data_IF_765462113174
#
_entry.id   IF_765462113174
#
_cell.length_a   1.000
_cell.length_b   1.000
_cell.length_c   1.000
_cell.angle_alpha   90.00
_cell.angle_beta   90.00
_cell.angle_gamma   90.00
#
_symmetry.space_group_name_H-M   'P 1'
#
loop_
_entity.id
_entity.type
_entity.pdbx_description
1 polymer ?
#
# COMPACT_ATOMS: atom_id res chain seq x y z
N UNK A 1 -16.33 35.74 -21.71
CA UNK A 1 -17.22 34.44 -21.68
C UNK A 1 -16.37 33.29 -21.86
N UNK A 2 -15.49 32.20 -21.21
CA UNK A 2 -14.81 30.86 -20.83
C UNK A 2 -15.78 30.42 -19.95
N UNK A 3 -16.24 29.55 -20.28
CA UNK A 3 -17.33 28.34 -19.39
C UNK A 3 -16.36 27.43 -18.57
N UNK A 4 -15.37 27.48 -17.73
CA UNK A 4 -14.80 26.50 -16.50
C UNK A 4 -16.07 25.80 -16.13
N UNK A 5 -16.19 24.62 -16.73
CA UNK A 5 -16.89 23.36 -16.27
C UNK A 5 -16.42 22.71 -14.84
N UNK A 6 -16.51 23.75 -14.15
CA UNK A 6 -16.40 22.40 -12.75
C UNK A 6 -17.71 21.85 -12.95
N UNK A 7 -17.50 20.71 -13.21
CA UNK A 7 -18.79 19.60 -13.33
C UNK A 7 -18.46 18.86 -12.06
N UNK A 8 -19.29 19.31 -11.05
CA UNK A 8 -19.76 18.97 -9.77
C UNK A 8 -20.67 17.07 -10.24
N UNK A 9 -19.85 16.63 -9.88
CA UNK A 9 -20.41 15.04 -10.02
C UNK A 9 -21.63 14.81 -8.86
N UNK A 10 -23.04 14.83 -9.16
CA UNK A 10 -24.30 14.70 -8.36
C UNK A 10 -23.78 13.77 -6.86
N UNK A 11 -23.78 14.20 -5.69
CA UNK A 11 -23.57 13.32 -4.23
C UNK A 11 -24.56 12.03 -4.60
N UNK A 12 -23.51 10.82 -5.33
CA UNK A 12 -24.35 9.50 -4.89
C UNK A 12 -24.20 9.40 -3.17
N UNK A 13 -25.83 8.86 -2.87
CA UNK A 13 -25.78 8.79 -1.64
C UNK A 13 -25.21 7.57 -1.48
N UNK A 14 -23.76 7.55 -0.77
CA UNK A 14 -23.44 6.87 -0.38
C UNK A 14 -23.97 6.40 1.13
N UNK A 15 -24.50 4.91 1.17
CA UNK A 15 -24.42 4.09 2.45
C UNK A 15 -23.13 4.14 3.38
N UNK A 16 -23.16 4.06 4.36
CA UNK A 16 -21.92 4.17 5.17
C UNK A 16 -21.84 2.86 5.72
N UNK A 17 -20.88 2.24 4.49
CA UNK A 17 -20.28 0.83 4.32
C UNK A 17 -18.51 1.48 3.79
N UNK A 18 -17.58 1.18 4.52
CA UNK A 18 -16.64 0.90 4.42
C UNK A 18 -15.66 0.71 2.96
N UNK A 19 -15.58 2.35 1.84
CA UNK A 19 -14.28 2.58 1.01
C UNK A 19 -14.24 3.51 1.22
N UNK A 20 -13.02 3.89 2.32
CA UNK A 20 -12.22 5.20 2.15
C UNK A 20 -11.55 5.25 0.59
N UNK A 21 -11.19 4.12 0.47
CA UNK A 21 -10.19 4.48 -1.11
C UNK A 21 -10.66 3.67 -2.21
N UNK A 22 -10.27 3.87 -3.43
CA UNK A 22 -10.87 3.65 -4.92
C UNK A 22 -9.20 3.57 -5.10
N UNK A 23 -8.71 2.76 -6.08
CA UNK A 23 -8.12 2.50 -7.03
C UNK A 23 -8.00 3.11 -8.44
N UNK A 24 -7.13 3.84 -8.71
CA UNK A 24 -6.93 4.60 -9.59
C UNK A 24 -6.09 4.15 -10.73
N UNK A 25 -6.80 4.29 -11.89
CA UNK A 25 -6.11 3.21 -13.24
C UNK A 25 -5.09 4.45 -14.18
N UNK A 26 -4.02 3.21 -14.17
CA UNK A 26 -2.88 4.16 -15.03
C UNK A 26 -3.09 5.17 -16.01
N UNK A 27 -4.48 4.79 -16.82
CA UNK A 27 -4.60 5.82 -17.85
C UNK A 27 -5.41 7.08 -17.24
N UNK A 28 -5.53 6.81 -15.51
CA UNK A 28 -6.87 8.56 -15.51
C UNK A 28 -5.16 9.20 -15.57
N UNK A 29 -6.31 10.41 -15.83
CA UNK A 29 -5.51 12.11 -15.65
C UNK A 29 -4.73 12.15 -14.51
N UNK A 30 -5.25 11.61 -13.28
CA UNK A 30 -4.88 12.04 -11.91
C UNK A 30 -3.79 11.13 -11.38
N UNK A 31 -3.60 10.09 -12.44
CA UNK A 31 -2.66 8.74 -11.98
C UNK A 31 -1.43 10.11 -12.54
N UNK A 32 -1.73 9.88 -14.27
CA UNK A 32 -0.38 10.69 -14.77
C UNK A 32 0.05 12.25 -14.06
N UNK A 33 -0.34 12.80 -13.57
CA UNK A 33 -0.51 14.09 -12.74
C UNK A 33 0.22 13.54 -11.39
N UNK A 34 0.04 12.43 -10.67
CA UNK A 34 0.70 12.36 -9.37
C UNK A 34 2.03 11.22 -9.88
N UNK A 35 2.09 10.87 -10.91
CA UNK A 35 3.06 10.21 -11.18
C UNK A 35 4.58 11.13 -11.49
N UNK A 36 3.80 11.90 -12.67
CA UNK A 36 4.71 13.48 -13.18
C UNK A 36 5.72 14.17 -11.46
N UNK A 37 4.34 14.12 -10.55
CA UNK A 37 4.96 14.89 -10.01
C UNK A 37 6.14 14.16 -8.62
N UNK A 38 5.60 12.67 -8.56
CA UNK A 38 6.29 11.88 -7.46
C UNK A 38 7.87 11.38 -8.68
N UNK A 39 7.92 11.44 -9.82
CA UNK A 39 9.47 11.65 -10.42
C UNK A 39 9.63 12.47 -10.48
N UNK A 40 9.43 13.56 -10.61
CA UNK A 40 9.96 14.98 -10.73
C UNK A 40 10.42 15.58 -9.26
N UNK A 41 9.79 14.80 -7.74
CA UNK A 41 10.18 15.52 -6.96
C UNK A 41 11.17 14.48 -6.47
N UNK A 42 11.76 13.53 -7.03
CA UNK A 42 12.72 12.23 -6.86
C UNK A 42 14.37 13.00 -7.15
N UNK A 43 14.75 13.83 -6.04
CA UNK A 43 15.71 14.74 -6.12
C UNK A 43 17.29 13.86 -5.43
N UNK A 44 16.65 13.11 -4.59
CA UNK A 44 18.33 12.23 -3.71
C UNK A 44 18.57 11.67 -5.17
N UNK A 45 20.12 11.96 -5.18
CA UNK A 45 20.82 11.00 -6.29
C UNK A 45 21.11 9.76 -6.08
N UNK A 46 21.48 9.59 -4.74
CA UNK A 46 21.66 8.07 -4.23
C UNK A 46 21.11 6.83 -4.02
N UNK A 47 19.62 7.36 -3.91
CA UNK A 47 18.67 7.01 -4.43
C UNK A 47 18.18 6.07 -5.58
N UNK A 48 18.02 4.81 -5.51
CA UNK A 48 17.13 4.09 -6.99
C UNK A 48 15.85 4.71 -6.99
N UNK A 49 15.74 5.10 -8.47
CA UNK A 49 14.71 5.75 -8.98
C UNK A 49 13.43 4.28 -8.67
N UNK A 50 12.51 4.89 -8.10
CA UNK A 50 11.15 3.83 -7.75
C UNK A 50 10.39 3.95 -8.89
N UNK A 51 9.13 2.74 -9.27
CA UNK A 51 7.88 3.08 -9.88
C UNK A 51 6.74 2.92 -9.43
N UNK A 52 5.32 3.61 -9.31
CA UNK A 52 4.57 3.40 -9.10
C UNK A 52 3.98 2.31 -8.66
N UNK A 53 3.66 1.32 -8.11
CA UNK A 53 2.91 -0.05 -8.25
C UNK A 53 1.26 0.33 -8.45
N UNK A 54 0.90 0.92 -7.11
CA UNK A 54 -0.40 1.38 -6.80
C UNK A 54 -0.91 2.62 -6.49
N UNK A 55 -1.70 3.47 -7.08
CA UNK A 55 -2.03 4.50 -6.63
C UNK A 55 -4.03 4.13 -5.77
N UNK A 56 -3.46 4.92 -5.27
CA UNK A 56 -5.68 4.59 -4.50
C UNK A 56 -5.83 6.38 -4.48
N UNK A 57 -6.78 6.73 -4.79
CA UNK A 57 -7.48 8.07 -4.45
C UNK A 57 -7.87 7.75 -2.39
N UNK A 58 -8.14 8.79 -2.31
CA UNK A 58 -8.91 8.70 -0.68
C UNK A 58 -9.56 9.68 -0.55
N UNK A 59 -10.98 8.79 -0.20
CA UNK A 59 -12.46 9.51 -0.25
C UNK A 59 -12.83 9.69 1.46
N UNK A 60 -12.47 11.13 1.20
CA UNK A 60 -12.64 11.83 2.76
C UNK A 60 -14.10 12.12 2.80
N UNK A 61 -15.15 12.41 3.84
CA UNK A 61 -16.32 12.36 4.33
C UNK A 61 -16.36 13.91 4.16
N UNK A 62 -17.76 14.21 3.16
CA UNK A 62 -18.33 15.33 3.20
C UNK A 62 -18.03 16.14 4.30
N UNK A 63 -17.67 16.39 5.64
CA UNK A 63 -18.17 17.12 6.56
C UNK A 63 -16.04 17.49 6.94
N UNK A 64 -15.53 16.81 6.30
CA UNK A 64 -13.68 16.66 6.08
C UNK A 64 -13.59 17.67 4.62
N UNK A 65 -14.38 17.69 3.38
CA UNK A 65 -14.25 18.71 2.66
C UNK A 65 -14.79 19.72 2.64
N UNK A 66 -16.15 20.07 3.33
CA UNK A 66 -16.40 21.07 3.76
C UNK A 66 -15.61 22.06 4.55
N UNK A 67 -14.87 21.41 5.62
CA UNK A 67 -13.94 22.29 6.33
C UNK A 67 -12.94 22.63 5.73
N UNK A 68 -12.12 21.80 5.09
CA UNK A 68 -11.47 22.06 4.08
C UNK A 68 -11.35 23.27 2.60
N UNK A 69 -12.85 23.40 2.26
CA UNK A 69 -13.41 24.28 1.20
C UNK A 69 -13.46 25.55 1.79
N UNK A 70 -14.13 25.61 3.90
CA UNK A 70 -14.28 26.70 4.20
C UNK A 70 -13.01 27.70 4.38
N UNK A 71 -12.07 26.80 4.72
CA UNK A 71 -10.74 26.80 5.19
C UNK A 71 -9.90 27.80 3.62
N UNK A 72 -9.92 26.91 2.67
CA UNK A 72 -10.05 27.42 1.18
C UNK A 72 -10.72 28.69 0.96
N UNK A 73 -11.82 28.67 1.05
CA UNK A 73 -12.74 30.26 0.99
C UNK A 73 -12.15 31.39 1.49
N UNK A 74 -11.22 31.14 2.86
CA UNK A 74 -10.66 32.42 3.47
C UNK A 74 -10.12 33.10 2.37
N UNK A 75 -8.82 32.49 2.28
CA UNK A 75 -8.02 32.50 1.15
C UNK A 75 -8.76 33.05 -0.62
N UNK A 76 -9.49 32.73 -0.82
CA UNK A 76 -10.31 32.83 -2.30
C UNK A 76 -8.90 32.66 -3.11
N UNK A 77 -9.09 33.42 -4.16
CA UNK A 77 -7.92 33.45 -5.24
C UNK A 77 -6.52 33.13 -4.91
N UNK A 78 -5.97 33.43 -3.31
CA UNK A 78 -5.17 33.18 -2.98
C UNK A 78 -4.45 31.62 -2.29
N UNK A 79 -5.41 31.35 -2.63
CA UNK A 79 -4.97 29.69 -1.78
C UNK A 79 -3.85 28.90 -1.77
N UNK A 80 -3.48 28.80 -3.01
CA UNK A 80 -2.54 28.55 -3.90
C UNK A 80 -2.50 26.90 -3.63
N UNK A 81 -3.48 25.90 -3.50
CA UNK A 81 -3.79 24.97 -3.48
C UNK A 81 -2.22 24.30 -4.76
N UNK A 82 -1.89 22.83 -3.73
CA UNK A 82 -0.76 22.26 -4.06
C UNK A 82 -1.37 20.78 -3.41
N UNK A 83 -0.53 19.95 -4.54
CA UNK A 83 0.12 18.25 -4.34
C UNK A 83 1.39 18.34 -3.30
N UNK A 84 1.33 17.92 -2.15
CA UNK A 84 3.00 17.45 -1.66
C UNK A 84 2.59 16.28 -0.99
N UNK A 85 3.75 16.10 -0.67
CA UNK A 85 3.91 14.53 0.00
C UNK A 85 4.22 14.56 1.37
N UNK A 86 3.60 13.61 2.30
CA UNK A 86 3.95 12.92 3.17
C UNK A 86 4.21 12.07 3.41
N UNK A 87 5.36 11.53 3.99
CA UNK A 87 6.11 10.08 4.53
C UNK A 87 5.82 10.01 6.29
N UNK A 88 5.06 9.10 6.49
CA UNK A 88 4.77 8.60 7.73
C UNK A 88 5.18 7.18 7.86
N UNK A 89 4.69 6.17 9.40
CA UNK A 89 4.85 5.06 9.62
C UNK A 89 3.70 3.92 9.17
N UNK A 90 3.83 2.89 8.63
CA UNK A 90 3.08 1.88 8.28
C UNK A 90 3.08 0.65 9.47
N UNK A 91 2.32 0.64 9.93
CA UNK A 91 2.31 -1.03 10.63
C UNK A 91 1.51 -2.01 10.31
N UNK A 92 1.17 -2.17 8.92
CA UNK A 92 0.01 -2.84 8.67
C UNK A 92 0.25 -3.61 7.40
N UNK A 93 -0.33 -4.18 6.69
CA UNK A 93 0.04 -4.51 5.02
C UNK A 93 -1.08 -4.10 4.80
N UNK A 94 -1.62 -3.06 4.78
CA UNK A 94 -2.52 -2.13 3.94
C UNK A 94 -2.02 -1.88 2.75
N UNK A 95 -2.53 -1.83 1.48
CA UNK A 95 -2.30 -1.41 0.37
C UNK A 95 -1.42 -2.43 -0.67
N UNK A 96 -0.85 -3.34 0.29
CA UNK A 96 0.30 -4.07 -0.42
C UNK A 96 -0.15 -5.45 -1.10
N UNK A 97 -1.23 -5.67 -1.25
CA UNK A 97 -2.68 -6.44 -1.97
C UNK A 97 -3.49 -5.57 -2.46
N UNK A 98 -3.99 -5.96 -3.94
CA UNK A 98 -5.88 -5.77 -4.28
C UNK A 98 -6.45 -6.28 -3.25
N UNK A 99 -6.63 -7.69 -1.99
CA UNK A 99 -7.51 -8.12 -1.22
C UNK A 99 -7.71 -7.31 -0.10
N UNK A 100 -6.14 -5.93 -0.16
CA UNK A 100 -6.15 -5.64 1.75
C UNK A 100 -5.92 -4.66 1.20
N UNK A 101 -7.57 -3.58 1.04
CA UNK A 101 -7.60 -2.15 1.35
C UNK A 101 -8.41 -1.88 2.60
N UNK A 102 -8.18 -2.36 3.70
CA UNK A 102 -8.92 -2.73 5.15
C UNK A 102 -7.90 -1.43 5.89
N UNK A 103 -8.43 -0.25 6.29
CA UNK A 103 -7.44 0.31 7.12
C UNK A 103 -7.23 -0.05 8.45
N UNK A 104 -6.55 -0.64 9.04
CA UNK A 104 -5.96 -0.81 10.50
C UNK A 104 -6.29 0.35 11.70
N UNK A 105 -6.58 -0.28 12.32
CA UNK A 105 -6.77 0.80 14.05
C UNK A 105 -5.37 0.81 14.91
N UNK A 106 -4.20 0.26 14.16
CA UNK A 106 -2.94 0.29 15.22
C UNK A 106 -2.79 1.16 15.78
N UNK A 107 -2.63 2.05 16.62
CA UNK A 107 -1.73 2.92 16.90
C UNK A 107 -0.57 3.85 16.16
N UNK A 108 0.29 2.81 16.27
CA UNK A 108 1.54 3.11 15.99
C UNK A 108 1.29 3.17 14.32
N UNK A 109 0.56 2.34 13.49
CA UNK A 109 0.13 2.51 11.99
C UNK A 109 -0.50 4.59 12.01
N UNK A 110 0.16 5.29 11.66
CA UNK A 110 0.16 6.82 11.33
C UNK A 110 -0.59 6.48 10.28
N UNK A 111 0.12 6.09 8.83
CA UNK A 111 -1.10 6.24 7.98
C UNK A 111 -2.17 6.13 7.60
N UNK A 112 -2.82 4.41 8.15
CA UNK A 112 -4.09 4.75 8.66
C UNK A 112 -4.74 5.40 9.31
N UNK A 113 -3.95 6.44 10.15
CA UNK A 113 -4.97 7.08 11.29
C UNK A 113 -5.35 8.53 10.62
N UNK A 114 -4.34 8.98 9.87
CA UNK A 114 -4.38 9.93 8.75
C UNK A 114 -5.52 9.84 7.68
N UNK A 115 -5.09 8.52 7.03
CA UNK A 115 -6.83 8.21 5.93
C UNK A 115 -7.64 8.20 6.75
N UNK A 116 -7.87 7.53 7.87
CA UNK A 116 -9.08 7.91 8.44
C UNK A 116 -9.81 9.04 8.95
N UNK A 117 -8.67 9.69 10.11
CA UNK A 117 -9.34 10.71 10.74
C UNK A 117 -8.37 12.21 9.97
N UNK A 118 -8.00 12.32 8.76
CA UNK A 118 -7.35 13.49 8.70
C UNK A 118 -6.02 13.80 9.55
N UNK A 119 -5.10 14.81 9.09
CA UNK A 119 -4.14 15.24 9.82
C UNK A 119 -4.70 16.21 11.08
N UNK A 120 -3.42 15.89 12.16
CA UNK A 120 -3.83 16.66 13.12
C UNK A 120 -2.41 17.01 13.69
N UNK A 121 -2.39 18.32 13.83
CA UNK A 121 -1.41 19.79 14.18
C UNK A 121 -0.67 19.05 15.90
N UNK A 122 -1.70 18.30 16.22
CA UNK A 122 -1.28 18.10 18.07
C UNK A 122 -0.33 16.61 17.59
N UNK A 123 -0.68 15.87 16.75
CA UNK A 123 0.36 14.74 16.55
C UNK A 123 1.66 15.01 16.31
N UNK A 124 2.21 16.55 15.44
CA UNK A 124 3.31 16.97 15.71
C UNK A 124 4.19 16.34 16.56
N UNK A 125 5.75 15.79 16.81
CA UNK A 125 6.43 16.42 17.92
C UNK A 125 6.39 14.95 18.32
N UNK A 126 4.82 13.81 18.11
CA UNK A 126 5.14 12.53 18.74
C UNK A 126 6.20 11.41 18.25
N UNK A 127 6.37 11.67 16.93
CA UNK A 127 7.72 10.54 16.31
C UNK A 127 9.63 11.43 16.79
N UNK A 128 9.02 12.72 16.24
CA UNK A 128 10.28 13.22 16.12
C UNK A 128 10.35 14.38 17.32
N UNK A 129 11.20 14.18 17.89
CA UNK A 129 11.25 16.08 19.31
C UNK A 129 11.61 17.25 18.23
N UNK A 130 12.37 17.06 17.25
CA UNK A 130 12.91 18.14 17.03
C UNK A 130 11.82 18.33 15.13
N UNK A 131 11.60 19.97 15.27
CA UNK A 131 10.62 20.16 14.59
C UNK A 131 11.46 21.57 13.96
N UNK A 132 12.08 21.44 12.70
CA UNK A 132 12.61 22.58 12.11
C UNK A 132 12.19 23.73 12.22
N UNK A 133 10.76 23.98 12.33
CA UNK A 133 9.58 25.10 11.85
C UNK A 133 8.93 24.97 13.02
N UNK A 134 9.11 24.09 14.25
CA UNK A 134 8.09 24.19 15.43
C UNK A 134 6.84 23.14 14.90
N UNK A 135 5.51 23.41 15.74
CA UNK A 135 4.83 22.23 15.59
C UNK A 135 3.75 22.94 15.10
N UNK A 136 3.70 21.95 13.34
CA UNK A 136 2.85 22.05 12.39
C UNK A 136 3.07 20.77 11.43
N UNK A 137 2.43 20.48 10.39
CA UNK A 137 2.18 19.41 9.28
C UNK A 137 3.27 19.62 8.53
N UNK A 138 4.37 18.86 8.75
CA UNK A 138 5.51 18.70 7.43
C UNK A 138 5.04 17.73 6.05
N UNK A 139 5.05 18.70 5.12
CA UNK A 139 5.28 18.17 3.78
C UNK A 139 5.80 18.61 2.52
N UNK A 140 5.90 18.10 1.71
CA UNK A 140 7.57 18.61 0.56
C UNK A 140 7.14 18.03 -0.92
N UNK A 141 7.25 19.04 -1.73
CA UNK A 141 7.27 18.95 -2.82
C UNK A 141 8.38 17.37 -3.55
N UNK A 142 9.14 17.29 -2.42
CA UNK A 142 10.61 16.47 -2.75
C UNK A 142 9.82 14.94 -2.42
N UNK A 143 9.30 14.23 -3.39
CA UNK A 143 9.16 12.77 -2.84
C UNK A 143 10.25 11.79 -2.25
N UNK A 144 11.31 11.97 -3.02
CA UNK A 144 12.65 11.15 -2.13
C UNK A 144 12.49 12.07 -1.22
N UNK A 145 12.74 13.40 -0.34
CA UNK A 145 13.13 13.39 0.97
C UNK A 145 11.46 13.21 1.88
N UNK A 146 10.53 12.95 1.53
CA UNK A 146 9.04 11.93 2.17
C UNK A 146 9.47 10.75 2.37
N UNK A 147 10.30 9.92 1.54
CA UNK A 147 10.59 9.01 1.92
C UNK A 147 10.98 8.58 3.12
N UNK A 148 12.26 9.19 3.28
CA UNK A 148 13.22 9.34 4.43
C UNK A 148 12.31 9.23 6.00
N UNK A 149 10.93 9.54 5.65
CA UNK A 149 10.07 9.45 6.62
C UNK A 149 9.11 8.40 6.69
N UNK A 150 9.50 7.55 5.67
CA UNK A 150 8.24 6.57 5.48
C UNK A 150 9.16 5.49 6.98
N UNK A 151 8.27 4.56 7.28
CA UNK A 151 8.91 3.55 8.12
C UNK A 151 8.10 2.21 7.89
N UNK A 152 8.26 2.13 7.19
CA UNK A 152 7.40 0.33 6.99
C UNK A 152 8.14 -1.13 7.78
N UNK A 153 7.42 -2.55 7.92
CA UNK A 153 8.33 -3.20 8.35
C UNK A 153 8.10 -4.40 7.38
N UNK A 154 9.91 -4.05 7.29
CA UNK A 154 10.16 -5.04 5.88
C UNK A 154 10.09 -6.24 5.65
N UNK A 155 9.52 -7.03 6.90
CA UNK A 155 9.15 -8.37 6.85
C UNK A 155 7.67 -8.15 5.95
N UNK A 156 6.87 -7.26 5.99
CA UNK A 156 5.64 -7.40 5.88
C UNK A 156 5.94 -6.77 4.43
N UNK A 157 6.66 -5.84 3.78
CA UNK A 157 6.42 -5.68 2.86
C UNK A 157 7.93 -4.99 2.13
N UNK A 158 8.63 -5.19 0.56
CA UNK A 158 9.61 -4.34 0.20
C UNK A 158 9.11 -2.77 -0.05
N UNK A 159 7.96 -2.50 -0.70
CA UNK A 159 6.95 -2.22 -0.65
C UNK A 159 7.01 -0.54 0.02
N UNK A 160 7.25 0.20 -0.44
CA UNK A 160 6.96 1.97 0.26
C UNK A 160 6.08 2.34 0.11
N UNK A 161 5.23 3.00 0.71
CA UNK A 161 4.03 4.12 0.90
C UNK A 161 4.12 5.58 0.98
N UNK A 162 3.86 6.26 0.40
CA UNK A 162 3.50 8.00 0.78
C UNK A 162 2.29 8.55 0.54
N UNK A 163 1.80 9.33 1.52
CA UNK A 163 0.63 10.61 0.83
C UNK A 163 0.94 11.64 0.36
N UNK A 164 0.00 11.68 -1.03
CA UNK A 164 -0.05 12.63 -1.78
C UNK A 164 -1.02 13.44 -0.89
N UNK A 165 -0.87 14.83 -0.58
CA UNK A 165 -1.78 15.73 -0.19
C UNK A 165 -2.55 16.90 -0.50
N UNK A 166 -3.67 17.39 -0.61
CA UNK A 166 -3.94 18.42 -0.80
C UNK A 166 -3.78 19.45 -0.35
N UNK A 167 -3.17 20.50 -0.38
CA UNK A 167 -2.27 21.21 0.70
C UNK A 167 -3.03 23.00 0.32
N UNK A 168 -3.08 23.37 1.32
CA UNK A 168 -3.67 25.07 0.67
C UNK A 168 -1.63 25.59 1.64
N UNK A 169 -1.48 26.02 0.64
CA UNK A 169 -0.09 26.54 1.01
C UNK A 169 -0.12 28.43 1.51
N UNK A 170 -1.25 29.17 0.34
CA UNK A 170 -1.53 30.58 0.67
C UNK A 170 -0.14 30.85 0.07
N UNK A 171 -0.15 32.46 1.06
CA UNK A 171 0.91 32.85 0.64
C UNK A 171 2.12 32.31 2.33
N UNK A 172 3.20 32.17 1.13
CA UNK A 172 4.23 31.26 1.73
C UNK A 172 5.29 31.95 2.65
N UNK A 173 5.80 31.82 3.93
CA UNK A 173 7.39 32.20 4.47
C UNK A 173 8.30 31.72 4.27
N UNK A 174 9.38 32.49 3.82
CA UNK A 174 10.31 31.17 3.18
C UNK A 174 11.35 31.61 4.60
N UNK A 175 12.16 30.10 4.85
CA UNK A 175 12.77 30.16 5.91
C UNK A 175 14.35 29.37 5.21
N UNK A 176 15.39 30.26 5.51
CA UNK A 176 16.82 29.24 5.46
C UNK A 176 17.34 28.89 6.49
N UNK A 177 16.70 28.91 7.76
CA UNK A 177 17.16 28.71 9.11
C UNK A 177 16.42 27.98 9.92
N UNK A 178 16.14 27.38 10.74
CA UNK A 178 15.46 27.07 11.99
C UNK A 178 14.87 27.96 12.87
N UNK A 179 13.40 27.48 12.66
CA UNK A 179 12.57 28.82 14.05
C UNK A 179 11.89 27.27 14.50
N UNK A 180 12.14 26.92 15.39
CA UNK A 180 11.65 26.01 16.01
C UNK A 180 10.95 25.78 17.64
N UNK A 181 10.05 27.29 17.35
CA UNK A 181 9.74 28.06 18.50
C UNK A 181 7.76 28.14 17.76
N UNK A 182 7.76 28.15 16.11
CA UNK A 182 6.85 28.45 15.51
C UNK A 182 5.50 27.49 15.70
N UNK A 183 3.99 28.15 16.51
CA UNK A 183 2.74 27.44 16.23
C UNK A 183 2.15 27.66 15.47
N UNK A 184 2.39 28.47 14.48
CA UNK A 184 1.64 29.13 13.53
C UNK A 184 2.20 30.08 12.56
N UNK A 185 1.86 30.38 11.34
CA UNK A 185 2.42 31.11 10.38
C UNK A 185 2.77 32.45 11.29
N UNK A 186 3.92 32.85 10.62
CA UNK A 186 4.20 34.71 11.28
C UNK A 186 2.88 35.28 10.41
N UNK A 187 2.95 36.68 11.13
CA UNK A 187 2.27 37.58 10.31
C UNK A 187 2.36 37.85 8.78
N UNK A 188 0.43 37.77 8.68
CA UNK A 188 0.84 37.47 6.94
C UNK A 188 0.81 36.94 6.50
N UNK A 189 1.12 35.54 6.55
CA UNK A 189 1.56 34.66 5.61
C UNK A 189 0.29 33.43 6.01
N UNK A 190 0.17 32.13 5.96
CA UNK A 190 -0.34 31.29 5.74
C UNK A 190 0.06 29.78 6.12
N UNK A 191 1.55 29.50 5.68
CA UNK A 191 2.84 28.81 5.74
C UNK A 191 4.01 29.44 5.69
N UNK A 192 4.83 28.28 5.90
CA UNK A 192 6.24 28.47 5.79
C UNK A 192 6.68 27.39 4.48
N UNK A 193 7.81 27.85 4.16
CA UNK A 193 8.87 26.78 3.13
C UNK A 193 10.30 27.20 3.53
N UNK A 194 10.86 26.08 4.09
CA UNK A 194 12.21 25.91 4.22
C UNK A 194 12.65 25.82 2.60
N UNK A 195 13.65 26.81 2.22
CA UNK A 195 14.33 26.93 1.58
C UNK A 195 15.89 25.65 1.54
N UNK A 196 16.34 25.42 -0.04
CA UNK A 196 17.80 24.89 0.16
C UNK A 196 18.76 26.10 0.58
N UNK A 197 20.02 25.35 1.37
CA UNK A 197 21.43 26.03 0.99
C UNK A 197 21.38 26.83 2.20
N UNK A 198 20.75 26.21 3.37
CA UNK A 198 21.07 26.49 4.73
C UNK A 198 20.94 25.40 5.73
N UNK A 199 20.32 25.23 6.85
CA UNK A 199 20.29 24.08 7.36
C UNK A 199 19.31 22.85 6.61
N UNK A 200 18.83 23.16 5.47
CA UNK A 200 18.44 22.34 4.72
C UNK A 200 18.71 21.91 3.32
N UNK A 201 18.53 20.50 2.93
CA UNK A 201 19.24 19.92 1.71
C UNK A 201 18.06 20.32 0.56
N UNK A 202 16.89 20.03 1.09
CA UNK A 202 15.65 19.83 0.35
C UNK A 202 14.72 20.22 0.76
N UNK A 203 13.86 21.59 0.00
CA UNK A 203 12.19 21.81 0.16
C UNK A 203 11.81 21.26 1.60
N UNK A 204 10.84 21.71 2.15
CA UNK A 204 10.13 21.77 3.21
C UNK A 204 8.75 22.59 2.99
N UNK A 205 7.65 22.16 3.20
CA UNK A 205 6.55 23.25 3.86
C UNK A 205 6.01 22.80 4.45
N UNK A 206 5.74 23.78 5.68
CA UNK A 206 4.63 23.22 6.85
C UNK A 206 3.40 24.36 6.76
N UNK A 207 2.31 23.60 7.20
CA UNK A 207 1.15 24.26 7.64
C UNK A 207 0.67 23.87 9.26
N UNK A 208 0.22 25.05 9.50
CA UNK A 208 0.00 25.16 11.18
C UNK A 208 -1.68 24.67 11.56
N UNK A 209 -2.69 24.55 10.68
CA UNK A 209 -4.23 24.15 10.73
C UNK A 209 -4.43 22.94 10.23
N UNK A 210 -5.52 22.15 10.96
CA UNK A 210 -6.29 20.51 10.31
C UNK A 210 -6.64 20.92 8.99
N UNK A 211 -7.30 21.86 8.85
CA UNK A 211 -7.99 22.16 7.84
C UNK A 211 -7.44 22.94 6.49
N UNK A 212 -6.14 23.33 6.44
CA UNK A 212 -5.07 23.39 5.48
C UNK A 212 -4.59 22.43 5.18
N UNK A 213 -4.80 21.12 4.95
CA UNK A 213 -4.39 19.60 4.55
C UNK A 213 -5.60 18.56 4.45
N UNK A 214 -5.84 17.80 3.20
CA UNK A 214 -6.42 16.48 3.23
C UNK A 214 -5.64 16.03 2.10
N UNK A 215 -5.49 14.51 2.92
CA UNK A 215 -5.12 13.29 2.36
C UNK A 215 -6.36 12.98 1.07
N UNK A 216 -5.25 12.89 -0.52
CA UNK A 216 -6.36 13.09 -1.62
C UNK A 216 -5.46 11.25 -2.47
N UNK A 217 -3.86 11.07 -1.97
CA UNK A 217 -4.09 10.10 -2.96
C UNK A 217 -3.09 9.59 -1.50
N UNK A 218 -2.97 7.48 -1.99
CA UNK A 218 -1.74 6.85 -0.81
C UNK A 218 -1.07 6.67 -2.60
N UNK A 219 0.30 6.76 -2.42
CA UNK A 219 0.96 5.98 -3.21
C UNK A 219 1.57 4.87 -2.93
N UNK A 220 1.82 3.92 -3.68
CA UNK A 220 2.64 2.67 -3.21
C UNK A 220 3.36 2.36 -4.39
N UNK A 221 4.98 2.63 -4.09
CA UNK A 221 5.88 2.59 -5.13
C UNK A 221 6.79 1.38 -4.43
N UNK A 222 7.97 0.99 -5.30
CA UNK A 222 9.46 0.27 -5.30
C UNK A 222 10.26 0.74 -6.21
N UNK A 223 11.15 -0.50 -6.85
CA UNK A 223 11.77 -1.40 -7.76
C UNK A 223 11.11 -1.42 -8.56
N UNK A 224 11.03 -1.30 -9.98
CA UNK A 224 10.64 -2.21 -10.51
C UNK A 224 10.67 -3.60 -10.83
N UNK A 225 9.10 -4.31 -11.11
CA UNK A 225 8.44 -5.38 -10.65
C UNK A 225 10.20 -5.84 -11.84
N UNK A 226 11.20 -6.98 -11.68
CA UNK A 226 11.96 -7.47 -12.54
C UNK A 226 10.98 -8.56 -12.83
N UNK A 227 10.83 -7.92 -14.23
CA UNK A 227 10.50 -8.60 -15.71
C UNK A 227 11.68 -10.01 -15.50
N UNK A 228 11.27 -11.07 -15.31
CA UNK A 228 11.86 -12.41 -15.22
C UNK A 228 12.01 -12.28 -16.58
N UNK A 229 12.70 -12.24 -17.38
CA UNK A 229 13.07 -12.46 -18.74
C UNK A 229 12.91 -13.92 -19.17
N UNK A 230 11.80 -14.71 -20.16
CA UNK A 230 12.01 -16.27 -20.77
C UNK A 230 13.42 -16.68 -20.45
N UNK A 231 13.24 -17.96 -19.65
CA UNK A 231 14.87 -18.68 -19.44
C UNK A 231 15.59 -18.49 -20.40
N UNK A 232 16.96 -17.91 -20.09
CA UNK A 232 18.02 -18.14 -20.77
C UNK A 232 19.26 -17.55 -19.51
N UNK A 233 20.58 -18.00 -19.19
CA UNK A 233 21.46 -18.08 -18.61
C UNK A 233 21.64 -16.95 -18.15
N UNK A 234 22.22 -16.67 -16.85
CA UNK A 234 23.83 -16.06 -16.42
C UNK A 234 23.70 -16.07 -14.75
N UNK A 235 25.18 -15.99 -14.30
CA UNK A 235 25.38 -17.05 -13.25
C UNK A 235 25.43 -15.72 -12.09
N UNK A 236 25.50 -17.06 -10.42
CA UNK A 236 25.31 -16.67 -8.97
C UNK A 236 26.85 -16.02 -8.19
N UNK A 237 26.47 -15.03 -8.03
CA UNK A 237 27.24 -14.59 -6.86
C UNK A 237 26.97 -12.83 -6.35
N UNK A 238 26.69 -12.56 -5.44
CA UNK A 238 26.85 -12.93 -3.74
C UNK A 238 25.75 -12.11 -3.11
N UNK A 239 25.31 -12.38 -1.66
CA UNK A 239 25.07 -11.53 -0.45
C UNK A 239 24.28 -12.79 0.71
N UNK A 240 25.14 -12.65 1.67
CA UNK A 240 24.54 -12.94 3.21
C UNK A 240 23.61 -12.78 3.42
N UNK A 241 22.89 -13.52 4.05
CA UNK A 241 21.80 -13.06 5.47
C UNK A 241 20.31 -12.26 4.84
N UNK A 242 19.64 -13.41 4.31
CA UNK A 242 18.15 -12.77 4.33
C UNK A 242 17.48 -14.48 4.64
N UNK A 243 16.11 -14.71 4.77
CA UNK A 243 15.07 -15.70 4.53
C UNK A 243 14.83 -15.05 3.23
N UNK A 244 14.73 -16.53 2.20
CA UNK A 244 14.48 -16.26 0.91
C UNK A 244 13.22 -17.07 0.41
N UNK A 245 12.06 -15.91 -0.44
CA UNK A 245 11.17 -16.26 -0.56
C UNK A 245 11.30 -17.18 -1.84
N UNK A 246 10.19 -18.52 -1.95
CA UNK A 246 10.44 -19.08 -2.94
C UNK A 246 8.38 -18.86 -3.76
N UNK A 247 8.44 -18.79 -5.09
CA UNK A 247 7.67 -18.95 -5.65
C UNK A 247 7.02 -20.30 -5.43
N UNK A 248 6.12 -21.24 -5.39
CA UNK A 248 5.05 -22.28 -4.66
C UNK A 248 4.06 -22.44 -5.25
N UNK A 249 3.61 -23.70 -5.76
CA UNK A 249 2.10 -24.27 -5.80
C UNK A 249 1.53 -24.65 -4.80
N UNK A 250 0.96 -24.02 -4.10
CA UNK A 250 -0.01 -25.06 -2.90
C UNK A 250 -0.77 -25.60 -3.77
N UNK A 251 -0.93 -26.71 -3.03
CA UNK A 251 -2.07 -27.98 -2.87
C UNK A 251 -2.00 -28.56 -1.79
N UNK A 252 -3.19 -28.30 -1.47
CA UNK A 252 -3.42 -28.86 0.61
C UNK A 252 -3.87 -29.93 0.39
N UNK A 253 -4.13 -31.29 1.39
CA UNK A 253 -4.65 -32.24 1.99
C UNK A 253 -5.92 -32.25 1.33
N UNK A 254 -6.78 -33.41 1.19
CA UNK A 254 -7.83 -34.01 0.88
C UNK A 254 -8.99 -32.92 1.18
N UNK A 255 -8.91 -31.87 1.60
CA UNK A 255 -9.79 -30.86 2.58
C UNK A 255 -10.10 -29.59 2.01
N UNK A 256 -8.94 -29.35 0.69
CA UNK A 256 -8.58 -28.23 -0.11
C UNK A 256 -9.21 -28.45 -1.64
N UNK A 257 -10.48 -28.68 -1.40
CA UNK A 257 -11.34 -28.91 -2.56
C UNK A 257 -11.72 -27.62 -2.96
N UNK A 258 -11.50 -27.09 -4.31
CA UNK A 258 -12.42 -26.13 -5.26
C UNK A 258 -13.72 -27.28 -5.48
N UNK A 259 -15.01 -26.58 -4.19
CA UNK A 259 -16.17 -27.38 -4.69
C UNK A 259 -17.15 -26.36 -5.48
N UNK A 260 -16.85 -25.00 -5.57
CA UNK A 260 -17.73 -23.97 -6.14
C UNK A 260 -17.18 -24.12 -7.91
N UNK A 261 -18.13 -23.65 -8.45
CA UNK A 261 -17.99 -23.14 -9.84
C UNK A 261 -16.80 -22.28 -10.56
N UNK A 262 -15.80 -21.83 -9.22
CA UNK A 262 -14.97 -20.49 -9.81
C UNK A 262 -14.49 -20.87 -10.95
N UNK A 263 -14.51 -19.46 -11.44
CA UNK A 263 -13.87 -18.87 -12.81
C UNK A 263 -14.94 -19.56 -13.63
N UNK A 264 -15.97 -20.68 -13.61
CA UNK A 264 -16.66 -20.95 -14.82
C UNK A 264 -17.82 -19.72 -14.93
N UNK A 265 -18.27 -19.41 -14.30
CA UNK A 265 -19.36 -18.38 -14.79
C UNK A 265 -18.85 -16.82 -14.37
N UNK A 266 -18.04 -16.81 -13.07
CA UNK A 266 -17.66 -15.39 -12.82
C UNK A 266 -16.28 -15.72 -11.71
N UNK A 267 -14.98 -14.96 -11.69
CA UNK A 267 -14.32 -14.84 -10.75
C UNK A 267 -14.26 -14.76 -9.55
N UNK A 268 -15.85 -14.39 -8.54
CA UNK A 268 -16.02 -14.20 -7.77
C UNK A 268 -15.92 -15.87 -6.44
N UNK A 269 -15.20 -15.46 -5.38
CA UNK A 269 -15.22 -16.63 -4.25
C UNK A 269 -16.15 -16.72 -3.71
N UNK A 270 -16.54 -18.04 -3.05
CA UNK A 270 -18.12 -18.41 -2.62
C UNK A 270 -17.69 -18.26 -0.83
N UNK A 271 -18.71 -18.23 -0.15
CA UNK A 271 -18.75 -18.28 0.95
C UNK A 271 -18.97 -19.90 2.05
N UNK A 272 -18.87 -20.88 0.97
CA UNK A 272 -19.08 -22.41 1.53
C UNK A 272 -17.83 -22.25 2.31
N UNK A 273 -18.16 -22.78 3.63
CA UNK A 273 -17.10 -23.25 4.39
C UNK A 273 -16.76 -24.42 4.68
N UNK A 274 -17.38 -25.03 3.36
CA UNK A 274 -16.53 -26.29 2.58
C UNK A 274 -15.65 -26.20 1.35
N UNK A 275 -15.46 -24.87 1.01
CA UNK A 275 -14.60 -24.86 -0.02
C UNK A 275 -13.11 -24.37 0.69
N UNK A 276 -12.57 -25.21 0.34
CA UNK A 276 -10.37 -25.10 0.71
C UNK A 276 -10.31 -23.53 -0.17
N UNK A 277 -10.21 -23.81 -1.21
CA UNK A 277 -9.32 -22.55 -2.39
C UNK A 277 -10.12 -21.10 -1.79
N UNK A 278 -11.38 -21.32 -1.71
CA UNK A 278 -11.91 -19.71 -1.32
C UNK A 278 -11.66 -19.23 0.11
N UNK A 279 -12.01 -20.14 0.90
CA UNK A 279 -11.69 -20.08 2.18
C UNK A 279 -9.83 -19.37 2.40
N UNK A 280 -9.03 -20.69 1.68
CA UNK A 280 -8.12 -20.46 1.89
C UNK A 280 -7.33 -18.93 1.30
N UNK A 281 -7.66 -18.45 -0.08
CA UNK A 281 -7.41 -17.00 -0.21
C UNK A 281 -8.44 -16.10 0.45
N UNK A 282 -9.81 -16.32 0.94
CA UNK A 282 -10.23 -15.01 1.54
C UNK A 282 -9.11 -15.26 3.08
N UNK A 283 -8.85 -15.72 3.64
CA UNK A 283 -8.24 -15.82 4.81
C UNK A 283 -6.86 -15.51 4.81
N UNK A 284 -6.26 -16.29 2.94
CA UNK A 284 -4.26 -15.88 3.66
C UNK A 284 -4.06 -17.37 4.33
N UNK A 285 -4.38 -18.30 3.87
CA UNK A 285 -3.78 -19.50 4.19
C UNK A 285 -4.59 -19.72 6.32
N UNK A 286 -5.12 -18.70 6.78
CA UNK A 286 -5.89 -18.32 8.48
C UNK A 286 -6.42 -19.73 8.82
N UNK A 287 -7.33 -19.78 7.51
CA UNK A 287 -8.75 -20.71 8.10
C UNK A 287 -8.46 -21.79 6.11
N UNK A 288 -9.15 -22.84 6.84
CA UNK A 288 -9.01 -23.85 5.65
C UNK A 288 -10.29 -24.82 5.59
N UNK A 289 -10.81 -25.52 5.05
CA UNK A 289 -12.50 -25.48 4.89
C UNK A 289 -13.26 -26.34 6.47
N UNK A 290 -14.03 -26.33 6.37
CA UNK A 290 -14.61 -26.26 7.76
C UNK A 290 -14.07 -25.03 8.99
N UNK A 291 -13.02 -24.41 8.62
CA UNK A 291 -12.70 -23.51 9.84
C UNK A 291 -11.31 -24.24 9.95
N UNK A 292 -10.46 -24.66 9.88
CA UNK A 292 -8.98 -25.70 10.27
C UNK A 292 -8.58 -24.66 10.17
N UNK A 293 -7.53 -24.45 10.73
CA UNK A 293 -6.44 -23.78 10.72
C UNK A 293 -4.85 -24.43 10.36
N UNK A 294 -4.84 -25.19 9.93
CA UNK A 294 -3.56 -26.06 9.33
C UNK A 294 -3.85 -27.58 8.87
N UNK A 295 -3.16 -27.70 7.87
CA UNK A 295 -3.15 -29.46 7.57
C UNK A 295 -2.55 -30.09 8.23
N UNK A 296 -2.77 -31.52 8.24
CA UNK A 296 -1.77 -32.39 8.95
C UNK A 296 -0.95 -33.11 7.29
N UNK A 297 0.23 -33.24 7.86
CA UNK A 297 1.25 -33.81 6.94
C UNK A 297 2.29 -34.31 7.35
N UNK A 298 3.08 -35.06 6.88
CA UNK A 298 4.75 -35.75 7.54
C UNK A 298 5.45 -34.50 8.08
N UNK A 299 4.97 -33.38 8.30
CA UNK A 299 5.99 -32.72 9.00
C UNK A 299 4.91 -32.09 10.49
N UNK A 300 3.78 -32.30 10.11
CA UNK A 300 2.81 -32.25 11.58
C UNK A 300 1.96 -30.98 10.74
N UNK A 301 1.08 -30.97 11.55
CA UNK A 301 0.42 -29.48 11.31
C UNK A 301 0.95 -28.03 10.91
N UNK A 302 0.61 -27.60 9.43
CA UNK A 302 0.74 -26.34 9.42
C UNK A 302 0.15 -26.56 7.92
N UNK A 303 1.13 -25.90 6.87
CA UNK A 303 0.90 -25.18 5.70
C UNK A 303 2.31 -26.10 4.67
N UNK A 304 1.56 -27.19 3.81
CA UNK A 304 2.07 -27.64 2.57
C UNK A 304 1.96 -26.75 1.23
N UNK A 305 3.24 -26.79 0.81
CA UNK A 305 3.51 -26.11 -0.94
C UNK A 305 4.30 -27.01 -1.80
N UNK A 306 4.43 -26.72 -2.63
CA UNK A 306 5.27 -27.59 -3.95
C UNK A 306 5.78 -26.70 -4.68
N UNK A 307 7.40 -26.73 -4.92
CA UNK A 307 7.95 -26.04 -6.37
C UNK A 307 7.19 -26.65 -7.61
N UNK A 308 7.23 -27.79 -7.85
CA UNK A 308 6.96 -28.43 -8.90
C UNK A 308 5.31 -28.49 -8.70
N UNK A 309 4.46 -28.05 -9.94
CA UNK A 309 3.15 -27.81 -10.27
C UNK A 309 2.29 -29.32 -10.23
N UNK A 310 3.44 -30.24 -10.94
CA UNK A 310 2.84 -31.86 -11.33
C UNK A 310 2.62 -32.01 -9.40
N UNK A 311 3.49 -31.88 -8.56
CA UNK A 311 3.21 -32.43 -7.20
C UNK A 311 1.72 -31.77 -6.44
N UNK A 312 1.85 -30.52 -7.03
CA UNK A 312 0.50 -29.50 -6.87
C UNK A 312 0.03 -30.16 -7.09
N UNK A 313 -0.57 -30.72 -8.22
CA UNK A 313 -1.67 -31.01 -9.52
C UNK A 313 -2.03 -32.39 -8.40
N UNK A 314 -1.21 -33.34 -7.96
CA UNK A 314 -1.68 -34.72 -7.21
C UNK A 314 -3.37 -33.84 -6.21
N UNK A 315 -2.96 -33.00 -6.17
CA UNK A 315 -4.07 -32.64 -4.73
C UNK A 315 -5.11 -31.13 -5.37
N UNK A 316 -4.80 -30.93 -6.49
CA UNK A 316 -6.01 -30.25 -7.22
C UNK A 316 -7.27 -30.65 -7.42
N UNK A 317 -8.03 -30.52 -7.04
CA UNK A 317 -9.36 -31.07 -7.10
C UNK A 317 -10.51 -30.08 -7.60
N UNK A 318 -11.50 -30.37 -8.62
CA UNK A 318 -12.71 -30.02 -8.75
C UNK A 318 -13.88 -30.63 -8.71
N UNK A 319 -14.74 -29.01 -8.88
CA UNK A 319 -16.10 -29.64 -8.29
C UNK A 319 -17.13 -30.67 -9.52
N UNK A 320 -17.87 -31.69 -9.51
CA UNK A 320 -18.11 -32.50 -10.48
C UNK A 320 -18.49 -31.60 -11.95
N UNK A 321 -19.47 -29.92 -11.39
CA UNK A 321 -19.54 -28.99 -12.41
C UNK A 321 -18.71 -28.50 -12.87
N UNK A 322 -17.36 -28.26 -12.98
CA UNK A 322 -16.14 -27.13 -13.35
C UNK A 322 -14.81 -28.44 -14.48
N UNK A 323 -14.94 -27.93 -15.43
CA UNK A 323 -14.20 -28.51 -15.95
C UNK A 323 -12.43 -28.13 -15.88
N UNK A 324 -12.50 -27.45 -14.82
CA UNK A 324 -11.36 -26.61 -14.19
C UNK A 324 -10.67 -27.09 -12.85
N UNK A 325 -9.39 -27.56 -12.93
CA UNK A 325 -8.72 -27.64 -11.57
C UNK A 325 -7.94 -26.43 -11.12
N UNK A 326 -7.97 -26.41 -9.64
CA UNK A 326 -7.87 -25.20 -8.97
C UNK A 326 -6.35 -25.09 -8.51
N UNK A 327 -5.54 -24.39 -8.76
CA UNK A 327 -4.46 -24.31 -7.63
C UNK A 327 -4.28 -23.01 -6.79
N UNK A 328 -3.46 -22.33 -5.86
CA UNK A 328 -2.57 -21.62 -5.71
C UNK A 328 -1.41 -21.26 -5.68
N UNK A 329 -1.38 -20.21 -6.48
CA UNK A 329 0.40 -20.10 -6.60
C UNK A 329 0.48 -19.50 -5.74
N UNK A 330 1.46 -19.62 -4.77
CA UNK A 330 1.48 -18.45 -3.20
C UNK A 330 3.08 -18.16 -3.08
N UNK A 331 3.70 -16.76 -2.32
CA UNK A 331 4.93 -16.95 -1.81
C UNK A 331 5.14 -17.30 -0.89
N UNK A 332 6.33 -18.16 -0.16
CA UNK A 332 6.20 -19.06 0.53
C UNK A 332 8.11 -18.17 1.29
N UNK A 333 7.96 -17.73 2.68
CA UNK A 333 9.16 -17.26 3.63
C UNK A 333 9.48 -18.86 3.61
N UNK A 334 11.06 -19.07 3.47
CA UNK A 334 11.55 -20.04 4.20
C UNK A 334 12.58 -19.61 4.82
N UNK A 335 13.31 -20.71 5.86
CA UNK A 335 14.39 -19.78 6.96
C UNK A 335 15.41 -20.60 6.23
N UNK A 336 16.70 -19.89 5.59
CA UNK A 336 18.08 -20.74 5.23
C UNK A 336 17.68 -20.63 3.86
N UNK A 337 19.30 -20.49 3.27
CA UNK A 337 19.26 -20.58 1.61
C UNK A 337 19.86 -21.71 0.64
N UNK A 338 18.55 -22.94 1.81
CA UNK A 338 18.11 -24.40 1.10
C UNK A 338 16.98 -24.24 0.31
N UNK A 339 17.26 -24.57 -0.88
CA UNK A 339 16.44 -24.78 -2.00
C UNK A 339 15.78 -26.12 -1.54
N UNK A 340 14.27 -26.30 -1.49
CA UNK A 340 13.70 -27.06 -1.32
C UNK A 340 13.97 -28.03 -2.96
N UNK A 341 14.42 -29.30 -2.70
CA UNK A 341 14.05 -29.50 -4.21
C UNK A 341 12.69 -29.61 -4.38
N UNK A 342 12.83 -30.01 -5.85
CA UNK A 342 11.69 -29.61 -7.11
C UNK A 342 10.51 -31.10 -6.50
N UNK A 343 10.96 -32.02 -6.04
CA UNK A 343 10.70 -33.25 -5.78
C UNK A 343 9.64 -33.41 -4.47
N UNK A 344 9.86 -32.34 -3.40
CA UNK A 344 9.91 -32.42 -2.37
C UNK A 344 8.78 -31.48 -1.80
N UNK A 345 7.75 -31.23 -0.73
CA UNK A 345 6.90 -30.38 0.25
C UNK A 345 7.80 -29.49 0.74
N UNK A 346 7.25 -28.46 0.94
CA UNK A 346 7.97 -27.08 1.29
C UNK A 346 6.49 -26.95 2.81
N UNK A 347 6.91 -26.91 3.65
CA UNK A 347 6.24 -27.03 5.28
C UNK A 347 7.07 -25.27 5.91
N UNK A 348 5.61 -25.05 6.04
CA UNK A 348 5.69 -23.82 6.96
C UNK A 348 4.86 -24.11 8.17
N UNK A 349 5.02 -24.05 9.56
CA UNK A 349 4.30 -23.90 10.53
C UNK A 349 3.40 -23.10 10.56
N UNK A 350 3.16 -21.99 10.35
CA UNK A 350 2.33 -20.60 10.60
C UNK A 350 1.89 -19.86 9.26
N UNK A 351 0.95 -19.51 9.17
CA UNK A 351 0.06 -19.22 7.66
C UNK A 351 0.90 -17.70 6.97
N UNK A 352 1.30 -17.29 8.35
CA UNK A 352 2.08 -16.00 8.11
C UNK A 352 3.18 -15.91 7.41
N UNK A 353 3.90 -17.05 7.11
CA UNK A 353 4.93 -17.17 6.11
C UNK A 353 4.20 -17.54 4.84
N UNK A 354 3.09 -17.91 4.52
CA UNK A 354 2.84 -17.76 3.20
C UNK A 354 1.42 -16.93 2.57
N UNK A 355 1.68 -16.78 1.55
CA UNK A 355 0.63 -15.87 1.21
C UNK A 355 0.19 -16.47 -0.27
N UNK A 356 -1.07 -16.14 -0.38
CA UNK A 356 -1.83 -17.24 -2.16
C UNK A 356 -1.13 -15.26 -3.15
N UNK A 357 -0.54 -15.63 -3.64
CA UNK A 357 -0.24 -14.83 -4.99
C UNK A 357 -1.49 -14.73 -6.61
N UNK A 358 -1.87 -15.82 -6.63
CA UNK A 358 -2.71 -16.06 -7.86
C UNK A 358 -3.17 -17.26 -7.76
N UNK A 359 -4.50 -17.61 -8.17
CA UNK A 359 -5.36 -18.68 -8.34
C UNK A 359 -5.21 -19.09 -9.63
N UNK A 360 -5.05 -20.44 -9.77
CA UNK A 360 -4.32 -20.73 -11.07
C UNK A 360 -5.47 -22.11 -11.57
N UNK A 361 -6.76 -21.64 -12.33
CA UNK A 361 -7.66 -22.50 -13.17
C UNK A 361 -6.83 -23.16 -14.60
N UNK A 362 -7.06 -24.50 -14.51
CA UNK A 362 -6.84 -24.85 -16.11
C UNK A 362 -7.24 -26.31 -16.08
N UNK A 363 -7.49 -26.74 -17.30
CA UNK A 363 -7.96 -28.13 -17.56
C UNK A 363 -6.75 -29.37 -17.54
N UNK A 364 -7.09 -30.20 -17.03
CA UNK A 364 -6.46 -31.71 -16.94
C UNK A 364 -6.15 -31.92 -18.11
#
# INVERSE_FOLDING_TARGET
MSTDSCAFGKPANFSATSKQLVCVDPSDKAYAKVEELFQKGWKHREKEKPVIHTLYEVICSQRSLDSYAEHKFQYRKRANEQLLFHGTSQACSFGMSPSNMALCHIPSCSLCSIVWNSFDVQKCGTRHHFQRFGRGIYVTSCSSKADDYFLGNPSISHSRVLLVNRVIVGKAAKYRFNATTLIKPPRGYNSVIGIPGGDLSYEETVVYHNDAIRPAYVVIYGKAPTVIPSMEAMPATVMEGLSCIQNTMTSQSSETQCICNLGVNQAVLCDLKSCGICNVVKSSFKTFAFGEHANNGRFGEGVYSYRNPQLADKFATSCTSSPYRVTIACDVVVENMVEVPESESLFVATADAIIPAYVIMYSA
#
